data_IF_432755252482
#
_entry.id   IF_432755252482
#
_cell.length_a   1.000
_cell.length_b   1.000
_cell.length_c   1.000
_cell.angle_alpha   90.00
_cell.angle_beta   90.00
_cell.angle_gamma   90.00
#
_symmetry.space_group_name_H-M   'P 1'
#
loop_
_entity.id
_entity.type
_entity.pdbx_description
1 polymer ?
#
# COMPACT_ATOMS: atom_id res chain seq x y z
N UNK A 1 40.16 38.30 -7.40
CA UNK A 1 39.02 37.49 -6.25
C UNK A 1 38.39 36.75 -7.38
N UNK A 2 38.45 35.57 -6.91
CA UNK A 2 37.77 33.95 -7.64
C UNK A 2 37.00 33.74 -7.16
N UNK A 3 35.61 34.00 -7.24
CA UNK A 3 34.26 32.96 -6.32
C UNK A 3 35.17 31.77 -6.50
N UNK A 4 35.07 30.95 -5.39
CA UNK A 4 35.14 29.08 -5.55
C UNK A 4 33.74 29.57 -5.23
N UNK A 5 33.11 28.40 -6.35
CA UNK A 5 31.86 27.88 -6.21
C UNK A 5 32.09 26.78 -4.98
N UNK A 6 31.89 26.79 -3.77
CA UNK A 6 31.47 25.32 -3.27
C UNK A 6 30.33 24.67 -4.18
N UNK A 7 31.46 23.20 -4.33
CA UNK A 7 30.02 22.31 -4.71
C UNK A 7 29.61 21.53 -2.89
N UNK A 8 28.52 21.28 -3.26
CA UNK A 8 27.85 20.51 -2.52
C UNK A 8 28.41 19.10 -2.63
N UNK A 9 28.37 19.10 -0.54
CA UNK A 9 29.16 17.45 -0.05
C UNK A 9 28.04 16.49 0.01
N UNK A 10 28.61 15.36 -0.23
CA UNK A 10 27.14 14.18 -0.62
C UNK A 10 26.88 14.20 1.07
N UNK A 11 27.01 14.66 1.93
CA UNK A 11 26.68 14.88 3.50
C UNK A 11 25.03 15.97 3.52
N UNK A 12 24.98 17.07 2.53
CA UNK A 12 24.42 18.21 2.56
C UNK A 12 23.46 17.83 1.53
N UNK A 13 23.19 16.59 0.58
CA UNK A 13 22.19 16.49 0.11
C UNK A 13 21.84 15.36 0.58
N UNK A 14 22.24 14.17 1.97
CA UNK A 14 21.45 13.64 2.85
C UNK A 14 20.46 14.27 4.02
N UNK A 15 21.13 15.72 4.11
CA UNK A 15 20.38 16.34 5.02
C UNK A 15 19.17 16.86 4.18
N UNK A 16 19.20 17.20 3.18
CA UNK A 16 18.00 17.84 2.30
C UNK A 16 17.11 16.56 2.02
N UNK A 17 17.33 15.64 1.94
CA UNK A 17 16.63 14.42 1.33
C UNK A 17 16.01 14.32 2.68
N UNK A 18 16.16 14.25 4.15
CA UNK A 18 15.86 13.88 5.53
C UNK A 18 14.74 15.01 5.60
N UNK A 19 15.36 16.06 5.08
CA UNK A 19 14.12 17.19 5.35
C UNK A 19 12.92 16.70 4.85
N UNK A 20 12.65 16.98 3.41
CA UNK A 20 12.01 16.99 3.08
C UNK A 20 11.33 15.18 3.19
N UNK A 21 11.49 14.25 3.70
CA UNK A 21 10.64 13.48 4.16
C UNK A 21 9.99 13.63 5.14
N UNK A 22 11.17 14.49 6.33
CA UNK A 22 10.33 14.82 7.73
C UNK A 22 8.78 15.62 7.80
N UNK A 23 9.00 16.76 6.70
CA UNK A 23 8.06 17.12 6.66
C UNK A 23 6.64 17.19 6.02
N UNK A 24 6.72 15.60 5.63
CA UNK A 24 5.46 14.64 5.11
C UNK A 24 5.09 13.31 5.33
N UNK A 25 6.39 12.74 6.27
CA UNK A 25 6.34 11.12 6.31
C UNK A 25 6.74 11.02 7.93
N UNK A 26 6.08 10.49 8.40
CA UNK A 26 6.56 9.92 10.30
C UNK A 26 7.70 8.95 9.92
N UNK A 27 8.60 9.02 10.78
CA UNK A 27 9.69 7.79 10.81
C UNK A 27 10.63 8.02 9.58
N UNK A 28 10.79 9.40 9.39
CA UNK A 28 11.67 9.65 8.08
C UNK A 28 12.96 9.07 8.46
N UNK A 29 14.16 9.43 9.35
CA UNK A 29 15.13 8.56 9.67
C UNK A 29 14.86 6.92 9.52
N UNK A 30 13.95 6.34 9.87
CA UNK A 30 13.86 4.73 9.66
C UNK A 30 13.50 4.90 8.19
N UNK A 31 12.74 5.25 7.30
CA UNK A 31 12.13 5.30 5.91
C UNK A 31 13.42 5.30 4.94
N UNK A 32 14.90 6.21 5.88
CA UNK A 32 16.41 6.64 5.12
C UNK A 32 17.22 5.31 5.19
N UNK A 33 16.73 4.74 6.49
CA UNK A 33 17.54 3.82 6.67
C UNK A 33 17.58 2.23 6.18
N UNK A 34 15.97 2.21 6.23
CA UNK A 34 15.45 0.84 5.27
C UNK A 34 15.61 0.83 4.01
N UNK A 35 15.54 2.05 3.36
CA UNK A 35 15.71 2.61 1.81
C UNK A 35 17.61 2.05 1.89
N UNK A 36 18.49 2.16 2.46
CA UNK A 36 19.79 1.61 2.28
C UNK A 36 20.14 -0.06 2.54
N UNK A 37 19.31 -0.29 3.48
CA UNK A 37 19.39 -1.51 4.11
C UNK A 37 19.17 -2.89 2.87
N UNK A 38 17.36 -2.43 2.49
CA UNK A 38 16.94 -3.05 1.66
C UNK A 38 17.66 -2.75 0.19
N UNK A 39 18.32 -1.66 -0.16
CA UNK A 39 18.67 -1.62 -1.65
C UNK A 39 18.21 -1.04 -2.64
N UNK A 40 17.33 -0.55 -2.16
CA UNK A 40 16.14 -0.09 -2.99
C UNK A 40 16.00 1.72 -3.10
N UNK A 41 15.85 2.45 -3.73
CA UNK A 41 15.98 3.52 -4.15
C UNK A 41 14.96 4.40 -2.73
N UNK A 42 15.63 5.82 -2.37
CA UNK A 42 14.56 6.31 -0.84
C UNK A 42 13.36 7.22 -1.95
N UNK A 43 13.19 7.41 -3.09
CA UNK A 43 11.48 7.61 -2.83
C UNK A 43 10.47 5.95 -3.26
N UNK A 44 11.31 4.95 -3.57
CA UNK A 44 10.22 4.08 -3.59
C UNK A 44 10.28 3.65 -1.56
N UNK A 45 10.40 3.41 -0.94
CA UNK A 45 10.35 3.76 0.49
C UNK A 45 9.69 4.82 1.22
N UNK A 46 9.98 6.18 0.24
CA UNK A 46 8.79 6.76 0.86
C UNK A 46 7.47 6.49 0.37
N UNK A 47 7.59 6.35 -1.20
CA UNK A 47 6.59 5.50 -1.19
C UNK A 47 5.70 4.47 -0.58
N UNK A 48 6.21 3.51 -0.43
CA UNK A 48 5.62 2.33 0.43
C UNK A 48 5.26 2.93 1.66
N UNK A 49 5.77 4.04 2.33
CA UNK A 49 5.40 4.41 3.52
C UNK A 49 4.86 5.14 3.71
N UNK A 50 4.37 6.07 2.93
CA UNK A 50 3.09 6.95 2.44
C UNK A 50 1.60 6.44 2.00
N UNK A 51 1.92 5.10 1.19
CA UNK A 51 0.91 4.20 0.55
C UNK A 51 0.35 3.55 1.82
N UNK A 52 1.33 2.72 2.69
CA UNK A 52 0.87 2.04 3.79
C UNK A 52 0.32 2.88 4.95
N UNK A 53 1.21 3.97 5.31
CA UNK A 53 0.66 4.49 6.81
C UNK A 53 0.89 5.78 6.41
N UNK A 54 1.47 6.13 6.01
CA UNK A 54 2.39 7.41 6.12
C UNK A 54 3.64 7.73 6.75
N UNK A 55 4.32 6.55 6.92
CA UNK A 55 5.34 6.40 7.94
C UNK A 55 4.92 6.36 9.32
N UNK A 56 3.15 5.74 9.89
CA UNK A 56 3.25 6.00 11.18
C UNK A 56 3.50 4.58 11.28
N UNK A 57 3.68 4.45 12.88
CA UNK A 57 4.34 2.92 13.74
C UNK A 57 2.81 2.60 14.59
N UNK A 58 2.09 2.02 13.24
CA UNK A 58 0.57 1.74 14.21
C UNK A 58 -0.14 0.58 13.62
N UNK A 59 -0.61 -0.25 14.42
CA UNK A 59 -1.69 -1.51 13.53
C UNK A 59 -2.57 -0.90 12.58
N UNK A 60 -2.74 -1.27 11.62
CA UNK A 60 -3.52 -1.56 10.39
C UNK A 60 -5.02 -1.91 11.79
N UNK A 61 -6.46 -1.26 11.14
CA UNK A 61 -7.71 -1.20 11.32
C UNK A 61 -8.31 -1.83 10.82
N UNK A 62 -7.86 -3.55 10.32
CA UNK A 62 -8.82 -3.53 9.20
C UNK A 62 -10.19 -4.63 10.40
N UNK A 63 -11.18 -4.64 9.38
CA UNK A 63 -12.09 -5.29 10.53
C UNK A 63 -11.97 -6.57 10.58
N UNK A 64 -12.18 -6.58 12.04
CA UNK A 64 -12.09 -8.02 13.08
C UNK A 64 -10.40 -8.34 13.07
N UNK A 65 -9.74 -7.58 12.74
CA UNK A 65 -8.00 -7.21 13.36
C UNK A 65 -8.20 -7.78 14.65
N UNK A 66 -7.00 -8.06 15.24
CA UNK A 66 -6.50 -8.61 17.21
C UNK A 66 -6.85 -6.87 17.43
N UNK A 67 -6.06 -5.96 16.84
CA UNK A 67 -6.54 -4.59 17.33
C UNK A 67 -6.82 -3.42 16.72
N UNK A 68 -8.43 -3.98 16.10
CA UNK A 68 -8.96 -3.46 15.48
C UNK A 68 -9.87 -2.78 16.20
N UNK A 69 -10.01 -1.04 16.21
CA UNK A 69 -11.31 -0.70 17.24
C UNK A 69 -11.91 -0.13 16.53
N UNK A 70 -13.36 -0.24 16.43
CA UNK A 70 -14.33 1.04 15.69
C UNK A 70 -13.60 2.70 16.74
N UNK A 71 -13.49 3.70 15.57
CA UNK A 71 -13.12 4.88 16.42
C UNK A 71 -11.96 4.90 16.75
N UNK A 72 -11.13 4.20 17.26
CA UNK A 72 -9.48 4.31 17.32
C UNK A 72 -8.49 3.80 16.95
N UNK A 73 -8.20 4.51 15.05
CA UNK A 73 -7.29 3.83 14.08
C UNK A 73 -6.68 3.83 14.07
N UNK A 74 -5.56 4.45 15.53
CA UNK A 74 -3.72 4.87 15.54
C UNK A 74 -3.52 4.07 16.70
N UNK A 75 -3.57 2.69 16.88
CA UNK A 75 -2.86 1.75 17.70
C UNK A 75 -1.58 1.67 17.98
N UNK A 76 -0.72 2.30 18.09
CA UNK A 76 0.40 2.61 18.18
C UNK A 76 1.27 1.24 18.63
N UNK A 77 2.23 0.52 17.69
CA UNK A 77 3.27 -0.49 17.79
C UNK A 77 3.95 -0.60 19.07
N UNK A 78 4.26 -1.60 19.44
CA UNK A 78 5.12 -1.66 21.01
C UNK A 78 5.79 -3.03 20.76
N UNK A 79 6.90 -3.62 21.12
CA UNK A 79 7.22 -5.10 20.94
C UNK A 79 6.29 -5.99 22.06
N UNK A 80 5.25 -5.21 23.48
CA UNK A 80 4.59 -6.20 24.17
C UNK A 80 3.05 -6.52 23.21
N UNK A 81 2.87 -5.43 22.07
CA UNK A 81 1.72 -5.08 21.34
C UNK A 81 1.88 -6.47 20.35
N UNK A 82 2.95 -6.31 19.73
CA UNK A 82 3.56 -7.50 18.99
C UNK A 82 3.83 -8.77 19.03
N UNK A 83 4.10 -8.84 20.40
CA UNK A 83 3.82 -10.45 21.19
C UNK A 83 2.36 -10.53 21.74
N UNK A 84 1.65 -9.78 21.45
CA UNK A 84 0.38 -10.31 21.96
C UNK A 84 -0.23 -10.17 20.66
N UNK A 85 -0.59 -9.90 19.35
CA UNK A 85 -0.83 -10.04 18.27
C UNK A 85 -0.46 -11.59 17.81
N UNK A 86 0.94 -11.78 17.95
CA UNK A 86 1.49 -12.99 17.20
C UNK A 86 0.95 -14.23 18.55
N UNK A 87 0.54 -14.16 19.67
CA UNK A 87 0.08 -14.62 20.13
C UNK A 87 -1.19 -15.52 19.56
N UNK A 88 -2.05 -13.89 19.81
CA UNK A 88 -3.87 -13.84 19.45
C UNK A 88 -3.96 -14.90 17.53
N UNK A 89 -3.01 -14.27 16.85
CA UNK A 89 -3.18 -15.14 15.53
C UNK A 89 -2.74 -16.45 15.94
N UNK A 90 -1.74 -17.08 16.56
CA UNK A 90 -0.90 -17.96 16.35
C UNK A 90 -2.74 -18.92 17.47
N UNK A 91 -3.01 -18.59 17.47
CA UNK A 91 -4.88 -18.94 18.72
C UNK A 91 -5.96 -18.68 17.34
N UNK A 92 -5.63 -18.13 16.26
CA UNK A 92 -6.91 -18.25 15.46
C UNK A 92 -7.55 -17.03 14.72
N UNK A 93 -6.98 -16.31 15.85
CA UNK A 93 -7.54 -14.55 15.48
C UNK A 93 -6.59 -14.05 14.14
N UNK A 94 -7.66 -12.89 13.76
CA UNK A 94 -7.60 -12.09 12.43
C UNK A 94 -6.08 -11.15 12.48
N UNK A 95 -4.79 -10.85 11.73
CA UNK A 95 -4.26 -10.41 11.96
C UNK A 95 -4.18 -8.55 11.44
N UNK A 96 -3.74 -7.72 11.74
CA UNK A 96 -3.18 -6.55 11.39
C UNK A 96 -1.95 -6.22 11.11
N UNK A 97 -2.27 -5.36 9.83
CA UNK A 97 -1.12 -4.71 9.13
C UNK A 97 0.11 -4.61 10.95
N UNK A 98 1.09 -4.48 11.19
CA UNK A 98 2.34 -3.68 11.71
C UNK A 98 2.60 -2.90 11.06
N UNK A 99 2.81 -2.07 11.76
CA UNK A 99 4.19 -0.86 11.58
C UNK A 99 4.07 0.44 10.50
N UNK A 100 5.42 1.03 9.94
CA UNK A 100 4.76 1.71 8.67
C UNK A 100 5.00 0.73 7.49
N UNK A 101 4.73 -0.42 7.49
CA UNK A 101 5.20 -1.63 6.27
C UNK A 101 4.06 -1.98 6.07
N UNK A 102 3.03 -2.31 7.03
CA UNK A 102 1.55 -3.15 7.52
C UNK A 102 1.98 -4.32 6.84
N UNK A 103 3.11 -4.83 7.88
CA UNK A 103 2.97 -6.37 7.46
C UNK A 103 2.15 -7.25 8.39
N UNK A 104 1.15 -7.72 7.41
CA UNK A 104 0.35 -8.61 8.21
C UNK A 104 -0.27 -10.11 7.95
N UNK A 105 0.91 -10.48 6.60
CA UNK A 105 0.94 -11.98 6.67
C UNK A 105 1.59 -12.86 7.31
N UNK A 106 1.12 -13.54 8.57
CA UNK A 106 2.41 -15.03 9.66
C UNK A 106 3.59 -14.75 8.95
N UNK A 107 3.27 -15.64 7.46
CA UNK A 107 4.63 -16.31 7.58
C UNK A 107 6.13 -15.00 7.41
N UNK A 108 5.33 -13.84 7.43
CA UNK A 108 6.24 -12.56 7.26
C UNK A 108 6.95 -12.22 8.98
N UNK A 109 6.35 -13.08 9.40
CA UNK A 109 6.77 -12.72 10.93
C UNK A 109 8.08 -13.24 11.26
N UNK A 110 8.06 -15.13 10.90
CA UNK A 110 8.80 -15.94 10.73
C UNK A 110 9.90 -15.53 10.37
N UNK A 111 9.80 -14.74 9.14
CA UNK A 111 10.87 -14.38 7.93
C UNK A 111 11.69 -13.25 8.69
N UNK A 112 10.74 -12.10 9.87
CA UNK A 112 11.83 -11.32 10.56
C UNK A 112 12.50 -12.06 11.29
N UNK A 113 12.11 -13.00 12.35
CA UNK A 113 12.55 -13.20 13.38
C UNK A 113 13.65 -14.00 12.88
N UNK A 114 13.62 -14.88 11.59
CA UNK A 114 14.66 -15.75 10.87
C UNK A 114 15.90 -14.51 10.64
N UNK A 115 15.43 -13.40 10.21
CA UNK A 115 16.60 -12.13 9.30
C UNK A 115 17.28 -10.95 10.98
N UNK A 116 16.52 -11.37 12.38
CA UNK A 116 17.00 -10.86 13.23
C UNK A 116 16.28 -9.51 13.00
N UNK A 117 15.04 -9.64 12.83
CA UNK A 117 14.32 -7.94 11.98
C UNK A 117 13.01 -7.90 13.45
N UNK A 118 12.85 -6.78 13.91
CA UNK A 118 12.09 -6.46 15.53
C UNK A 118 11.44 -5.78 14.43
N UNK A 119 9.82 -6.43 14.33
CA UNK A 119 8.60 -5.73 13.60
C UNK A 119 8.21 -4.09 14.88
N UNK A 120 8.59 -4.34 15.57
CA UNK A 120 7.88 -3.06 16.44
C UNK A 120 8.87 -1.59 16.38
N UNK A 121 9.98 -1.95 15.52
CA UNK A 121 10.90 -1.29 15.22
C UNK A 121 11.04 -1.06 13.54
N UNK A 122 10.07 0.54 13.87
CA UNK A 122 9.75 1.22 12.33
C UNK A 122 10.85 0.52 11.43
N UNK A 123 12.46 0.91 11.56
CA UNK A 123 13.40 0.48 10.65
C UNK A 123 13.04 -0.55 10.42
N UNK A 124 13.40 -1.60 11.06
CA UNK A 124 13.51 -3.34 11.10
C UNK A 124 12.21 -3.59 9.93
N UNK A 125 11.30 -2.91 10.38
CA UNK A 125 9.54 -3.11 9.67
C UNK A 125 10.03 -2.74 8.07
N UNK A 126 10.45 -1.71 8.67
CA UNK A 126 10.32 -1.14 6.73
C UNK A 126 11.39 -2.23 5.85
N UNK A 127 12.68 -2.28 6.80
CA UNK A 127 13.49 -2.89 5.52
C UNK A 127 13.13 -4.46 5.36
N UNK A 128 12.76 -5.32 6.36
CA UNK A 128 11.36 -6.21 5.73
C UNK A 128 10.53 -5.83 4.06
N UNK A 129 9.54 -4.81 4.71
CA UNK A 129 9.00 -4.33 3.72
C UNK A 129 9.11 -4.29 2.06
N UNK A 130 10.30 -3.21 2.22
CA UNK A 130 11.06 -3.19 1.54
C UNK A 130 11.90 -3.85 0.46
N UNK A 131 12.47 -5.28 1.19
CA UNK A 131 13.07 -6.54 1.10
C UNK A 131 11.96 -7.08 -0.03
N UNK A 132 11.03 -7.41 0.91
CA UNK A 132 9.20 -8.36 -0.07
C UNK A 132 8.86 -7.52 -1.26
N UNK A 133 9.16 -5.91 -1.27
CA UNK A 133 8.31 -5.53 -2.26
C UNK A 133 9.95 -5.77 -3.57
N UNK A 134 10.67 -5.55 -3.31
CA UNK A 134 12.15 -5.83 -4.32
C UNK A 134 11.97 -7.19 -4.39
N UNK A 135 11.57 -8.21 -4.42
CA UNK A 135 11.73 -9.26 -4.49
C UNK A 135 10.08 -9.92 -5.79
N UNK A 136 9.26 -9.16 -5.13
CA UNK A 136 8.32 -9.25 -6.26
C UNK A 136 8.39 -7.89 -7.51
N UNK A 137 9.06 -7.05 -7.15
CA UNK A 137 9.96 -6.41 -8.65
C UNK A 137 10.85 -7.29 -9.58
N UNK A 138 11.55 -8.17 -8.54
CA UNK A 138 12.74 -8.77 -9.18
C UNK A 138 13.64 -8.50 -10.16
N UNK A 139 14.05 -6.87 -9.58
CA UNK A 139 14.91 -6.00 -9.71
C UNK A 139 14.40 -5.06 -11.05
N UNK A 140 12.76 -4.97 -11.50
CA UNK A 140 12.48 -4.45 -12.19
C UNK A 140 12.05 -2.90 -11.05
N UNK A 141 12.25 -2.34 -10.48
CA UNK A 141 12.19 -0.98 -9.92
C UNK A 141 11.17 0.34 -11.06
N UNK A 142 11.29 -0.20 -12.02
CA UNK A 142 10.79 0.86 -12.66
C UNK A 142 8.66 1.26 -13.03
N UNK A 143 8.34 2.29 -13.19
CA UNK A 143 6.93 2.44 -12.70
C UNK A 143 6.14 0.99 -13.10
N UNK A 144 6.49 0.35 -14.16
CA UNK A 144 5.73 -1.10 -14.56
C UNK A 144 6.20 -2.31 -13.70
N UNK A 145 7.56 -2.71 -13.29
CA UNK A 145 7.79 -3.05 -12.10
C UNK A 145 7.21 -2.98 -10.82
N UNK A 146 7.03 -1.82 -10.58
CA UNK A 146 6.69 -0.90 -9.47
C UNK A 146 4.96 -1.47 -9.50
N UNK A 147 4.24 -1.34 -10.33
CA UNK A 147 2.99 -1.57 -10.96
C UNK A 147 2.79 -3.18 -10.15
N UNK A 148 3.30 -4.04 -10.70
CA UNK A 148 3.33 -5.40 -10.53
C UNK A 148 3.76 -5.65 -9.59
N UNK A 149 4.46 -5.17 -9.02
CA UNK A 149 5.46 -5.54 -7.26
C UNK A 149 4.42 -5.56 -6.45
N UNK A 150 3.96 -3.85 -6.39
CA UNK A 150 2.79 -3.21 -5.37
C UNK A 150 1.68 -4.35 -5.27
N UNK A 151 1.25 -4.34 -6.61
CA UNK A 151 -0.12 -5.62 -6.76
C UNK A 151 0.19 -7.02 -5.98
N UNK A 152 1.57 -7.43 -6.03
CA UNK A 152 1.60 -8.44 -5.34
C UNK A 152 1.93 -7.96 -3.92
N UNK A 153 2.42 -7.27 -3.40
CA UNK A 153 2.52 -6.72 -2.04
C UNK A 153 1.42 -6.87 -1.26
N UNK A 154 0.22 -6.45 -1.89
CA UNK A 154 -1.06 -5.72 -1.47
C UNK A 154 -2.12 -7.09 -1.57
N UNK A 155 -1.79 -7.94 -2.97
CA UNK A 155 -3.11 -8.62 -3.23
C UNK A 155 -2.19 -10.39 -3.16
N UNK A 156 -0.95 -10.44 -2.80
CA UNK A 156 -0.47 -11.82 -3.19
C UNK A 156 -1.05 -12.56 -4.76
N UNK A 157 -1.35 -11.91 -5.84
CA UNK A 157 -1.37 -12.12 -7.08
C UNK A 157 -1.71 -11.36 -8.26
N UNK A 158 -1.10 -11.94 -9.49
CA UNK A 158 -1.44 -10.80 -10.41
C UNK A 158 -2.81 -11.67 -11.28
N UNK A 159 -3.50 -12.06 -11.02
CA UNK A 159 -4.32 -13.56 -11.52
C UNK A 159 -5.15 -12.27 -12.68
N UNK A 160 -5.64 -11.31 -11.85
CA UNK A 160 -6.87 -10.44 -12.07
C UNK A 160 -5.76 -8.93 -12.63
N UNK A 161 -4.59 -9.00 -12.98
CA UNK A 161 -4.09 -8.00 -13.79
C UNK A 161 -3.54 -7.26 -12.63
N UNK A 162 -2.73 -5.82 -12.62
CA UNK A 162 -2.23 -4.64 -12.11
C UNK A 162 -3.51 -4.35 -11.67
N UNK A 163 -3.46 -3.61 -9.80
CA UNK A 163 -4.29 -3.62 -9.78
C UNK A 163 -4.26 -1.57 -8.79
N UNK A 164 -5.54 -1.59 -8.91
CA UNK A 164 -5.09 0.02 -8.00
C UNK A 164 -4.11 0.52 -7.13
N UNK A 165 -3.84 -0.07 -6.43
CA UNK A 165 -2.72 -0.27 -5.28
C UNK A 165 -1.58 -0.23 -5.65
N UNK A 166 -1.39 -0.95 -6.77
CA UNK A 166 -0.11 -1.11 -7.57
C UNK A 166 0.18 0.04 -8.23
N UNK A 167 -0.56 0.94 -9.04
CA UNK A 167 -0.36 2.18 -9.96
C UNK A 167 -0.53 2.83 -8.82
N UNK A 168 -0.84 3.07 -7.51
CA UNK A 168 -0.79 4.21 -6.52
C UNK A 168 0.45 4.13 -5.88
N UNK A 169 1.21 2.81 -5.33
CA UNK A 169 2.57 3.33 -5.52
C UNK A 169 3.25 3.63 -6.47
N UNK A 170 3.43 2.91 -7.68
CA UNK A 170 4.23 3.22 -8.32
C UNK A 170 4.05 5.07 -9.16
N UNK A 171 3.47 5.38 -8.68
CA UNK A 171 2.97 7.16 -9.28
C UNK A 171 3.77 7.56 -7.69
N UNK A 172 3.14 7.12 -6.77
CA UNK A 172 4.02 7.85 -5.55
C UNK A 172 5.45 7.73 -5.85
N UNK A 173 6.03 6.68 -5.68
CA UNK A 173 7.26 6.60 -6.02
C UNK A 173 7.95 7.57 -7.06
N UNK A 174 7.15 7.70 -8.35
CA UNK A 174 7.72 8.74 -9.18
C UNK A 174 7.54 10.66 -8.48
N UNK A 175 6.96 10.13 -8.16
CA UNK A 175 6.48 11.79 -7.16
C UNK A 175 7.11 12.15 -6.15
N UNK A 176 7.62 11.16 -5.48
CA UNK A 176 9.08 11.03 -4.35
C UNK A 176 10.12 11.69 -5.01
N UNK A 177 10.52 10.64 -6.05
CA UNK A 177 11.74 10.86 -6.78
C UNK A 177 12.18 12.28 -7.20
N UNK A 178 10.56 13.13 -8.50
CA UNK A 178 10.53 14.34 -8.61
C UNK A 178 10.94 15.37 -6.97
N UNK A 179 10.28 14.78 -5.97
CA UNK A 179 10.82 16.09 -4.97
C UNK A 179 11.90 16.00 -3.96
N UNK A 180 12.45 14.43 -4.27
CA UNK A 180 13.74 14.06 -3.37
C UNK A 180 14.94 15.14 -4.46
N UNK A 181 14.75 15.26 -5.81
CA UNK A 181 15.80 15.49 -6.44
C UNK A 181 15.52 16.95 -6.61
N UNK A 182 14.61 17.58 -5.81
CA UNK A 182 14.21 18.93 -6.34
C UNK A 182 14.15 19.36 -7.56
N UNK A 183 13.62 19.00 -7.96
CA UNK A 183 13.43 19.11 -10.09
C UNK A 183 11.73 20.02 -9.18
N UNK A 184 11.60 21.01 -10.31
CA UNK A 184 10.58 21.86 -10.47
C UNK A 184 9.53 20.66 -10.64
N UNK A 185 7.82 20.39 -10.76
CA UNK A 185 7.46 19.53 -10.95
C UNK A 185 7.46 19.94 -12.31
N UNK A 186 7.55 19.24 -13.74
CA UNK A 186 7.40 19.31 -14.75
C UNK A 186 6.36 19.52 -15.63
N UNK A 187 5.99 21.19 -15.69
CA UNK A 187 4.86 21.49 -16.20
C UNK A 187 4.17 20.37 -17.41
N UNK A 188 2.86 19.72 -16.89
CA UNK A 188 2.03 19.19 -17.44
C UNK A 188 1.98 19.76 -18.97
N UNK A 189 3.04 19.74 -19.79
CA UNK A 189 2.40 20.03 -21.77
C UNK A 189 0.89 19.53 -21.88
N UNK A 190 -0.20 20.51 -21.69
CA UNK A 190 -1.53 19.95 -22.06
C UNK A 190 -1.37 19.41 -23.55
N UNK A 191 -2.00 18.07 -23.63
CA UNK A 191 -2.31 17.33 -25.05
C UNK A 191 -3.47 17.13 -24.80
N UNK A 192 -4.38 18.06 -25.68
CA UNK A 192 -5.46 18.48 -25.80
C UNK A 192 -6.51 16.96 -25.78
N UNK A 193 -7.87 17.10 -25.82
CA UNK A 193 -8.51 15.79 -25.99
C UNK A 193 -9.25 15.10 -27.38
N UNK A 194 -8.90 13.63 -27.63
CA UNK A 194 -9.16 13.38 -29.06
C UNK A 194 -9.91 12.22 -28.67
N UNK A 195 -11.61 11.69 -29.25
CA UNK A 195 -12.28 10.77 -28.52
C UNK A 195 -11.62 9.70 -29.39
N UNK A 196 -12.02 8.94 -29.24
CA UNK A 196 -12.29 7.66 -29.86
C UNK A 196 -13.43 6.75 -28.91
N UNK A 197 -14.74 7.43 -29.22
CA UNK A 197 -15.77 6.23 -29.01
C UNK A 197 -15.94 4.73 -30.00
N UNK A 198 -16.53 3.83 -28.72
CA UNK A 198 -17.12 2.51 -29.39
C UNK A 198 -17.96 2.10 -28.37
N UNK A 199 -19.31 2.25 -28.49
CA UNK A 199 -20.56 1.78 -27.91
C UNK A 199 -20.53 0.39 -27.90
N UNK A 200 -21.47 0.00 -27.06
CA UNK A 200 -21.37 -1.83 -26.63
C UNK A 200 -22.05 -1.84 -25.46
N UNK A 201 -23.54 -1.45 -25.63
CA UNK A 201 -24.37 -2.40 -24.35
C UNK A 201 -24.72 -3.46 -25.20
N UNK A 202 -25.15 -4.52 -24.14
CA UNK A 202 -26.66 -4.87 -24.49
C UNK A 202 -26.84 -5.05 -22.94
N UNK A 203 -28.23 -4.54 -22.91
CA UNK A 203 -29.50 -4.67 -22.41
C UNK A 203 -29.47 -5.64 -21.65
N UNK A 204 -29.88 -6.92 -20.63
CA UNK A 204 -30.16 -8.07 -19.29
C UNK A 204 -31.58 -7.65 -18.68
N UNK A 205 -31.97 -8.58 -18.40
CA UNK A 205 -32.63 -8.13 -17.24
C UNK A 205 -32.03 -8.60 -15.77
N UNK A 206 -31.78 -7.35 -15.40
CA UNK A 206 -30.82 -7.43 -14.40
C UNK A 206 -31.44 -8.68 -12.87
N UNK A 207 -30.43 -9.83 -13.02
CA UNK A 207 -30.92 -10.58 -11.49
C UNK A 207 -30.31 -9.79 -10.75
N UNK A 208 -31.13 -9.71 -9.18
CA UNK A 208 -30.60 -9.53 -8.55
C UNK A 208 -30.20 -10.16 -7.13
N UNK A 209 -29.32 -10.29 -6.31
CA UNK A 209 -29.20 -10.90 -5.63
C UNK A 209 -29.31 -10.41 -3.77
N UNK A 210 -29.47 -10.71 -2.78
CA UNK A 210 -30.07 -10.16 -1.16
C UNK A 210 -28.70 -11.14 -0.89
N UNK A 211 -28.14 -9.94 -0.27
CA UNK A 211 -26.77 -10.09 0.65
C UNK A 211 -27.31 -10.86 1.96
N UNK A 212 -26.39 -12.10 2.16
CA UNK A 212 -27.22 -12.86 3.59
C UNK A 212 -25.77 -12.23 4.59
N UNK A 213 -25.78 -13.11 5.67
CA UNK A 213 -25.32 -13.12 6.62
C UNK A 213 -24.15 -13.28 6.29
N UNK A 214 -22.46 -12.39 6.72
CA UNK A 214 -21.64 -12.85 6.46
C UNK A 214 -20.97 -12.94 4.53
N UNK A 215 -21.77 -12.16 3.75
CA UNK A 215 -21.21 -12.08 2.18
C UNK A 215 -20.69 -10.85 2.23
N UNK A 216 -20.01 -10.95 1.31
CA UNK A 216 -18.90 -9.68 1.05
C UNK A 216 -19.07 -9.71 -0.07
N UNK A 217 -18.75 -7.97 -0.55
CA UNK A 217 -19.24 -8.15 -2.14
C UNK A 217 -18.20 -8.74 -3.35
N UNK A 218 -16.95 -8.60 -2.33
CA UNK A 218 -15.99 -10.13 -3.39
C UNK A 218 -16.21 -11.05 -3.18
N UNK A 219 -17.11 -12.04 -2.24
CA UNK A 219 -17.90 -13.48 -2.36
C UNK A 219 -18.81 -12.89 -3.45
N UNK A 220 -19.33 -12.38 -3.18
CA UNK A 220 -20.69 -12.23 -4.24
C UNK A 220 -20.14 -12.11 -5.78
N UNK A 221 -19.43 -11.35 -5.85
CA UNK A 221 -18.55 -11.52 -7.31
C UNK A 221 -18.01 -13.05 -7.71
N UNK A 222 -17.63 -13.25 -6.66
CA UNK A 222 -16.87 -14.81 -6.92
C UNK A 222 -17.55 -15.38 -6.80
N UNK A 223 -18.73 -15.79 -6.57
CA UNK A 223 -19.78 -16.53 -6.45
C UNK A 223 -20.57 -16.55 -7.52
N UNK A 224 -20.82 -15.24 -8.56
CA UNK A 224 -21.25 -15.45 -9.64
C UNK A 224 -20.89 -14.85 -10.34
N UNK A 225 -19.54 -15.95 -10.70
CA UNK A 225 -18.35 -15.39 -12.00
C UNK A 225 -18.03 -13.77 -12.01
N UNK A 226 -18.16 -12.74 -11.51
CA UNK A 226 -18.00 -11.41 -12.34
C UNK A 226 -16.80 -10.90 -11.15
N UNK A 227 -16.45 -9.67 -11.55
CA UNK A 227 -15.78 -9.00 -10.03
C UNK A 227 -16.43 -8.09 -9.77
N UNK A 228 -15.36 -7.47 -8.23
CA UNK A 228 -16.23 -6.16 -7.72
C UNK A 228 -16.26 -5.20 -8.55
N UNK A 229 -15.66 -4.55 -9.53
CA UNK A 229 -15.42 -3.12 -10.16
C UNK A 229 -16.80 -3.31 -11.19
N UNK A 230 -17.33 -4.39 -11.55
CA UNK A 230 -18.51 -4.81 -12.06
C UNK A 230 -19.41 -4.95 -11.62
N UNK A 231 -19.55 -5.20 -10.42
CA UNK A 231 -20.67 -5.18 -9.37
C UNK A 231 -20.82 -3.50 -9.32
N UNK A 232 -19.67 -3.08 -8.58
CA UNK A 232 -19.55 -1.21 -8.15
C UNK A 232 -20.49 -0.46 -9.19
N UNK A 233 -19.97 -1.31 -10.29
CA UNK A 233 -20.88 -0.19 -11.71
C UNK A 233 -21.98 -0.28 -12.15
N UNK A 234 -22.57 -1.80 -11.85
CA UNK A 234 -23.94 -1.82 -11.48
C UNK A 234 -24.60 -1.69 -10.92
N UNK A 235 -23.74 -0.87 -9.68
CA UNK A 235 -24.70 -0.32 -7.88
C UNK A 235 -23.51 0.60 -7.77
N UNK A 236 -23.77 1.16 -8.10
CA UNK A 236 -23.21 2.92 -7.42
C UNK A 236 -23.28 3.69 -5.96
N UNK A 237 -24.54 2.95 -5.81
CA UNK A 237 -24.51 3.23 -4.25
C UNK A 237 -24.24 2.17 -3.15
N UNK A 238 -23.95 1.14 -3.64
CA UNK A 238 -22.85 -0.06 -2.52
C UNK A 238 -22.03 0.53 -2.67
N UNK A 239 -21.74 0.74 -1.11
CA UNK A 239 -20.16 1.30 -0.16
C UNK A 239 -19.78 -0.68 0.57
N UNK A 240 -18.93 -1.42 -0.17
CA UNK A 240 -18.86 -2.57 0.33
C UNK A 240 -18.61 -2.65 1.82
N UNK A 241 -17.86 -1.92 2.64
CA UNK A 241 -17.54 -1.87 4.00
C UNK A 241 -18.96 -1.06 4.87
N UNK A 242 -20.14 -0.87 4.33
CA UNK A 242 -21.45 -0.45 4.76
C UNK A 242 -22.32 -1.10 4.33
N UNK A 243 -22.19 -2.19 3.61
CA UNK A 243 -23.22 -3.53 3.25
C UNK A 243 -23.84 -3.96 3.78
N UNK A 244 -24.91 -4.05 3.71
CA UNK A 244 -26.33 -4.69 4.97
C UNK A 244 -26.64 -5.96 4.82
N UNK A 245 -26.83 -7.00 5.40
CA UNK A 245 -27.89 -7.95 5.06
C UNK A 245 -28.87 -7.32 4.89
N UNK A 246 -29.57 -8.19 3.26
CA UNK A 246 -30.76 -7.65 2.71
C UNK A 246 -30.84 -6.82 1.63
N UNK A 247 -29.56 -6.08 1.55
CA UNK A 247 -28.91 -5.30 0.20
C UNK A 247 -29.11 -5.74 -1.34
N UNK A 248 -30.10 -5.04 -1.75
CA UNK A 248 -29.75 -5.51 -3.12
C UNK A 248 -28.54 -5.56 -4.18
N UNK A 249 -28.10 -6.37 -4.60
CA UNK A 249 -27.10 -6.31 -5.58
C UNK A 249 -27.39 -6.46 -6.67
N UNK A 250 -27.69 -5.45 -8.06
CA UNK A 250 -27.40 -5.82 -9.35
C UNK A 250 -26.46 -6.93 -9.77
N UNK A 251 -26.29 -8.11 -10.22
CA UNK A 251 -25.75 -8.66 -10.73
C UNK A 251 -25.51 -8.58 -12.66
N UNK A 252 -24.28 -8.84 -13.09
CA UNK A 252 -24.45 -8.74 -14.64
C UNK A 252 -25.56 -9.84 -15.02
#
# INVERSE_FOLDING_TARGET
MGLVRRLPTRSDDEGGCRDVLSGRLHNAPAIAAASRRAGVPLSVAAALAEVESGGRNVFGNDRGGVFSRPGRPDVPVTPERVAELRRRVAAGETSNGIGPAQITWPPFFDRADAAGLDLADPEDNLTLGLTILAEHARGDLSPAGLERAGTLYNAGTLAGGVTDYGRRLARAAAAWEERLSGRPPARSEAAGPSASRHDGDPTGTGRTHRVQPGETLWGIARDQGTDVATLRRLNPGIVPERMAVGTPVRLP
#
